data_IF_186561794354
#
_entry.id   IF_186561794354
#
_cell.length_a   1.000
_cell.length_b   1.000
_cell.length_c   1.000
_cell.angle_alpha   90.00
_cell.angle_beta   90.00
_cell.angle_gamma   90.00
#
_symmetry.space_group_name_H-M   'P 1'
#
loop_
_entity.id
_entity.type
_entity.pdbx_description
1 polymer ?
#
# COMPACT_ATOMS: atom_id res chain seq x y z
N UNK A 1 -33.37 36.60 -1.38
CA UNK A 1 -32.58 35.84 -2.64
C UNK A 1 -31.09 35.05 -2.55
N UNK A 2 -30.97 34.31 -2.02
CA UNK A 2 -29.40 33.58 -1.87
C UNK A 2 -28.90 33.38 -3.10
N UNK A 3 -27.71 34.23 -3.47
CA UNK A 3 -26.73 33.55 -4.73
C UNK A 3 -25.86 32.17 -3.94
N UNK A 4 -26.74 31.28 -4.66
CA UNK A 4 -25.83 30.14 -5.12
C UNK A 4 -24.38 30.49 -5.62
N UNK A 5 -23.02 30.68 -4.98
CA UNK A 5 -21.89 30.52 -5.69
C UNK A 5 -21.66 29.37 -6.44
N UNK A 6 -21.86 28.57 -7.61
CA UNK A 6 -21.40 27.67 -7.88
C UNK A 6 -20.15 27.60 -8.22
N UNK A 7 -19.66 26.60 -7.32
CA UNK A 7 -17.71 25.81 -7.30
C UNK A 7 -17.82 25.40 -8.59
N UNK A 8 -17.17 25.81 -9.10
CA UNK A 8 -16.37 25.25 -10.16
C UNK A 8 -15.53 23.86 -10.31
N UNK A 9 -16.02 22.89 -10.47
CA UNK A 9 -15.11 21.56 -10.67
C UNK A 9 -13.43 21.50 -10.36
N UNK A 10 -12.89 21.62 -9.39
CA UNK A 10 -11.29 22.00 -10.00
C UNK A 10 -10.82 20.17 -10.16
N UNK A 11 -9.60 20.12 -10.23
CA UNK A 11 -9.08 18.86 -10.32
C UNK A 11 -8.83 18.12 -8.79
N UNK A 12 -8.83 18.67 -7.75
CA UNK A 12 -8.58 18.53 -6.47
C UNK A 12 -9.92 18.18 -5.93
N UNK A 13 -11.03 18.40 -6.53
CA UNK A 13 -12.39 18.03 -6.29
C UNK A 13 -12.58 16.52 -6.74
N UNK A 14 -12.23 16.63 -8.74
CA UNK A 14 -12.08 15.33 -8.67
C UNK A 14 -11.17 13.94 -7.98
N UNK A 15 -9.81 14.24 -7.29
CA UNK A 15 -9.34 13.57 -6.82
C UNK A 15 -9.63 12.98 -5.31
N UNK A 16 -10.30 13.75 -4.80
CA UNK A 16 -11.02 13.79 -3.68
C UNK A 16 -11.91 12.47 -4.06
N UNK A 17 -12.95 12.93 -5.03
CA UNK A 17 -13.86 11.95 -5.58
C UNK A 17 -13.90 10.43 -5.49
N UNK A 18 -12.68 10.31 -6.72
CA UNK A 18 -12.06 9.04 -7.20
C UNK A 18 -11.36 8.80 -5.67
N UNK A 19 -10.91 8.98 -4.61
CA UNK A 19 -10.15 8.27 -3.79
C UNK A 19 -11.27 7.88 -2.91
N UNK A 20 -12.25 8.67 -2.32
CA UNK A 20 -13.70 8.50 -1.90
C UNK A 20 -14.18 7.33 -2.47
N UNK A 21 -14.41 7.07 -3.69
CA UNK A 21 -15.44 5.99 -4.18
C UNK A 21 -14.15 4.56 -4.04
N UNK A 22 -12.41 4.89 -4.10
CA UNK A 22 -11.87 3.55 -4.32
C UNK A 22 -12.12 3.35 -2.43
N UNK A 23 -11.79 4.17 -1.34
CA UNK A 23 -11.35 3.68 -0.21
C UNK A 23 -13.53 3.07 0.01
N UNK A 24 -14.27 3.74 -0.53
CA UNK A 24 -15.99 3.08 -0.08
C UNK A 24 -16.24 1.46 -0.67
N UNK A 25 -14.87 1.44 -1.95
CA UNK A 25 -15.14 -0.41 -2.03
C UNK A 25 -14.80 -1.35 -1.30
N UNK A 26 -14.07 -0.80 -0.22
CA UNK A 26 -13.51 -1.79 0.37
C UNK A 26 -14.19 -1.58 2.43
N UNK A 27 -15.33 -1.32 2.36
CA UNK A 27 -15.38 -1.42 3.72
C UNK A 27 -15.02 -1.74 5.02
N UNK A 28 -14.68 -3.01 4.55
CA UNK A 28 -13.64 -4.03 5.46
C UNK A 28 -12.31 -4.05 5.43
N UNK A 29 -11.95 -3.11 4.40
CA UNK A 29 -10.38 -2.49 3.76
C UNK A 29 -9.38 -2.68 5.10
N UNK A 30 -8.07 -3.06 5.08
CA UNK A 30 -6.82 -3.20 6.14
C UNK A 30 -5.89 -2.04 5.60
N UNK A 31 -5.87 -0.92 5.86
CA UNK A 31 -5.11 -0.02 5.61
C UNK A 31 -3.77 -0.07 6.52
N UNK A 32 -2.59 -0.36 5.95
CA UNK A 32 -1.60 -0.05 6.83
C UNK A 32 -1.03 0.96 6.95
N UNK A 33 -0.51 1.55 7.85
CA UNK A 33 0.32 2.48 7.82
C UNK A 33 0.99 2.44 7.65
N UNK A 34 2.21 3.52 7.11
CA UNK A 34 3.60 3.31 6.78
C UNK A 34 4.27 2.83 7.93
N UNK A 35 4.98 1.92 7.53
CA UNK A 35 6.28 1.70 8.76
C UNK A 35 7.17 3.21 8.89
N UNK A 36 7.81 3.44 9.96
CA UNK A 36 8.90 4.33 10.20
C UNK A 36 10.52 4.02 9.26
N UNK A 37 10.43 5.42 8.86
CA UNK A 37 11.95 5.52 7.72
C UNK A 37 12.77 4.50 8.31
N UNK A 38 13.22 4.42 9.71
CA UNK A 38 14.12 3.15 10.24
C UNK A 38 14.27 1.88 9.76
N UNK A 39 12.98 1.76 9.52
CA UNK A 39 12.20 0.21 9.29
C UNK A 39 12.76 -0.10 7.86
N UNK A 40 13.67 -1.67 7.75
CA UNK A 40 13.85 -2.05 6.43
C UNK A 40 12.84 -2.30 5.56
N UNK A 41 13.24 -2.29 4.57
CA UNK A 41 12.44 -1.96 3.47
C UNK A 41 12.52 -3.57 2.46
N UNK A 42 11.78 -4.36 2.32
CA UNK A 42 11.78 -5.70 1.66
C UNK A 42 11.89 -5.89 0.57
N UNK A 43 12.57 -6.32 -0.43
CA UNK A 43 13.19 -6.77 -1.53
C UNK A 43 12.05 -7.42 -2.32
N UNK A 44 10.82 -7.47 -2.23
CA UNK A 44 9.01 -8.33 -2.37
C UNK A 44 9.62 -9.14 -3.80
N UNK A 45 9.91 -8.70 -4.93
CA UNK A 45 10.17 -9.38 -6.09
C UNK A 45 11.22 -10.47 -6.09
N UNK A 46 12.47 -10.33 -4.95
CA UNK A 46 13.31 -11.20 -5.04
C UNK A 46 12.95 -12.01 -3.81
N UNK A 47 12.22 -11.83 -3.54
CA UNK A 47 11.56 -12.51 -1.62
C UNK A 47 10.94 -13.43 -2.45
N UNK A 48 9.99 -13.21 -3.38
CA UNK A 48 8.60 -13.91 -3.96
C UNK A 48 9.00 -14.68 -4.98
N UNK A 49 10.00 -14.59 -6.10
CA UNK A 49 10.73 -15.14 -6.74
C UNK A 49 11.51 -16.54 -5.89
N UNK A 50 12.31 -16.04 -4.99
CA UNK A 50 13.16 -17.40 -3.83
C UNK A 50 11.83 -18.46 -3.33
N UNK A 51 10.78 -17.90 -2.49
CA UNK A 51 9.97 -18.38 -1.84
C UNK A 51 9.06 -19.71 -3.74
N UNK A 52 9.27 -19.04 -4.60
CA UNK A 52 8.62 -19.40 -5.79
C UNK A 52 9.46 -20.95 -6.02
N UNK A 53 10.94 -20.74 -6.04
CA UNK A 53 11.84 -21.42 -6.76
C UNK A 53 11.88 -22.77 -5.59
N UNK A 54 11.74 -22.47 -4.44
CA UNK A 54 11.93 -23.54 -2.91
C UNK A 54 10.39 -23.54 -2.40
N UNK A 55 9.71 -23.49 -3.34
CA UNK A 55 7.86 -24.21 -2.82
C UNK A 55 7.53 -24.21 -1.38
N UNK A 56 8.11 -22.77 -0.74
CA UNK A 56 7.99 -22.21 0.34
C UNK A 56 7.17 -21.35 0.62
N UNK A 57 6.40 -20.52 1.21
CA UNK A 57 6.06 -19.10 1.81
C UNK A 57 6.73 -18.36 2.33
N UNK A 58 6.69 -17.21 2.19
CA UNK A 58 7.17 -16.05 3.30
C UNK A 58 7.82 -16.17 4.46
N UNK A 59 6.26 -16.79 5.09
CA UNK A 59 6.00 -16.96 6.83
C UNK A 59 7.07 -18.39 6.83
N UNK A 60 7.57 -19.35 6.08
CA UNK A 60 8.22 -20.86 6.59
C UNK A 60 9.77 -20.35 6.39
N UNK A 61 10.20 -18.96 5.61
CA UNK A 61 11.44 -18.74 5.85
C UNK A 61 12.38 -18.39 7.11
N UNK A 62 13.47 -18.50 7.85
CA UNK A 62 14.29 -18.48 9.16
C UNK A 62 14.84 -16.62 8.70
N UNK A 63 14.67 -16.45 9.98
CA UNK A 63 15.49 -14.91 9.78
C UNK A 63 16.17 -14.71 8.91
N UNK A 64 17.75 -15.65 8.94
CA UNK A 64 18.74 -15.56 8.44
C UNK A 64 18.62 -15.59 6.89
N UNK A 65 17.46 -16.34 6.62
CA UNK A 65 16.94 -16.32 5.09
C UNK A 65 16.26 -14.78 4.89
N UNK A 66 15.43 -14.34 5.69
CA UNK A 66 14.55 -13.56 5.43
C UNK A 66 15.91 -12.17 5.57
N UNK A 67 16.80 -12.16 6.26
CA UNK A 67 17.80 -10.86 6.10
C UNK A 67 18.20 -10.26 4.87
N UNK A 68 18.47 -11.49 4.09
CA UNK A 68 18.79 -11.73 2.72
C UNK A 68 18.37 -10.20 1.68
N UNK A 69 16.77 -10.21 1.74
CA UNK A 69 16.35 -9.55 1.31
C UNK A 69 15.57 -8.20 1.64
N UNK A 70 16.32 -7.69 3.22
CA UNK A 70 16.37 -6.28 3.64
C UNK A 70 17.28 -5.32 3.39
N UNK A 71 16.46 -4.09 3.57
CA UNK A 71 17.53 -2.82 2.65
C UNK A 71 17.35 -2.09 4.07
N UNK A 72 17.94 -1.32 4.74
CA UNK A 72 17.76 -0.29 5.49
C UNK A 72 18.59 0.98 4.71
#
# INVERSE_FOLDING_TARGET
MSLAIGHAITRSDIMHKDIAKFDNAFPDGVFASPAPDESPKVKIKALDKYCKEHGIRPKDLTEEEMQQFLIY
#
